data_IF_140699344547
#
_entry.id   IF_140699344547
#
_cell.length_a   1.000
_cell.length_b   1.000
_cell.length_c   1.000
_cell.angle_alpha   90.00
_cell.angle_beta   90.00
_cell.angle_gamma   90.00
#
_symmetry.space_group_name_H-M   'P 1'
#
loop_
_entity.id
_entity.type
_entity.pdbx_description
1 polymer ?
#
# COMPACT_ATOMS: atom_id res chain seq x y z
N UNK A 1 -2.18 -3.09 5.85
CA UNK A 1 -0.91 -3.26 5.69
C UNK A 1 -0.21 -1.60 6.30
N UNK A 2 -0.87 -0.90 7.32
CA UNK A 2 -0.44 -0.04 7.85
C UNK A 2 0.94 -0.49 8.79
N UNK A 3 0.86 -1.03 8.77
CA UNK A 3 2.71 -1.53 9.54
C UNK A 3 3.85 -1.30 9.08
N UNK A 4 3.50 -0.65 8.01
CA UNK A 4 4.73 -0.34 6.76
C UNK A 4 4.63 0.70 6.51
N UNK A 5 3.83 1.55 6.76
CA UNK A 5 2.96 3.00 6.28
C UNK A 5 3.15 3.86 7.18
N UNK A 6 4.38 5.13 7.48
CA UNK A 6 4.25 5.87 8.22
C UNK A 6 2.61 6.93 8.48
N UNK A 7 1.91 7.17 9.55
CA UNK A 7 0.92 7.70 9.72
C UNK A 7 0.91 8.27 10.53
N UNK A 8 2.28 9.13 11.15
CA UNK A 8 2.48 10.19 11.94
C UNK A 8 1.55 11.36 11.80
N UNK A 9 2.01 11.36 10.28
CA UNK A 9 0.99 13.34 10.05
C UNK A 9 -0.10 12.99 9.83
N UNK A 10 -0.81 11.85 10.15
CA UNK A 10 -2.58 11.76 10.11
C UNK A 10 -3.00 11.34 11.03
N UNK A 11 -2.19 11.04 12.12
CA UNK A 11 -2.69 10.45 13.41
C UNK A 11 -3.67 11.32 14.24
N UNK A 12 -3.41 12.56 14.42
CA UNK A 12 -4.36 13.33 15.11
C UNK A 12 -5.75 13.37 14.26
N UNK A 13 -6.01 13.07 13.33
CA UNK A 13 -7.26 13.05 12.25
C UNK A 13 -7.77 11.60 11.94
N UNK A 14 -7.30 10.56 12.24
CA UNK A 14 -7.23 9.48 11.64
C UNK A 14 -7.83 8.21 12.80
N UNK A 15 -8.25 7.35 13.20
CA UNK A 15 -8.02 6.24 13.91
C UNK A 15 -7.62 5.17 12.69
N UNK A 16 -7.17 4.34 13.70
CA UNK A 16 -6.58 3.07 12.52
C UNK A 16 -7.01 1.68 13.55
N UNK A 17 -7.25 0.44 12.81
CA UNK A 17 -7.57 -0.74 13.99
C UNK A 17 -7.08 -2.21 12.63
N UNK A 18 -5.99 -2.39 13.46
CA UNK A 18 -5.60 -3.51 12.93
C UNK A 18 -7.19 -4.87 12.19
N UNK A 19 -7.58 -4.96 11.31
CA UNK A 19 -8.47 -5.98 10.74
C UNK A 19 -8.89 -6.93 11.80
N UNK A 20 -7.76 -7.63 12.28
CA UNK A 20 -8.02 -8.74 13.33
C UNK A 20 -8.40 -8.39 14.21
N UNK A 21 -8.01 -7.20 15.09
CA UNK A 21 -8.80 -6.76 16.15
C UNK A 21 -10.01 -6.34 16.00
N UNK A 22 -10.32 -5.91 14.84
CA UNK A 22 -11.50 -4.99 14.50
C UNK A 22 -12.64 -6.24 14.72
N UNK A 23 -12.31 -7.35 13.80
CA UNK A 23 -13.07 -8.60 13.90
C UNK A 23 -13.43 -9.52 14.93
N UNK A 24 -12.16 -9.25 15.89
CA UNK A 24 -11.99 -10.03 16.99
C UNK A 24 -13.04 -9.32 17.82
N UNK A 25 -13.65 -7.58 17.80
CA UNK A 25 -14.08 -6.86 18.99
C UNK A 25 -15.53 -7.06 18.05
N UNK A 26 -15.71 -6.46 17.10
CA UNK A 26 -17.07 -7.21 15.95
C UNK A 26 -17.81 -8.28 16.84
N UNK A 27 -16.74 -9.33 16.59
CA UNK A 27 -17.68 -10.85 16.58
C UNK A 27 -17.38 -11.05 18.23
N UNK A 28 -16.89 -10.47 18.98
CA UNK A 28 -17.45 -10.60 20.24
C UNK A 28 -16.19 -12.33 20.75
N UNK A 29 -15.37 -11.87 19.84
CA UNK A 29 -14.21 -13.33 19.90
C UNK A 29 -13.02 -12.84 20.52
N UNK A 30 -12.46 -13.65 21.75
CA UNK A 30 -11.31 -13.77 22.16
C UNK A 30 -10.21 -14.38 21.42
N UNK A 31 -9.20 -13.41 20.53
CA UNK A 31 -8.12 -14.18 19.18
C UNK A 31 -7.25 -15.05 19.99
N UNK A 32 -6.61 -14.45 21.29
CA UNK A 32 -5.73 -15.60 22.26
C UNK A 32 -6.34 -17.06 22.73
N UNK A 33 -7.50 -16.43 22.55
CA UNK A 33 -7.82 -18.21 22.98
C UNK A 33 -7.85 -19.15 21.13
N UNK A 34 -8.84 -18.47 20.42
CA UNK A 34 -8.73 -19.04 18.84
C UNK A 34 -7.04 -19.37 18.28
N UNK A 35 -6.55 -18.76 18.57
CA UNK A 35 -4.92 -19.30 18.28
C UNK A 35 -4.14 -20.33 18.71
N UNK A 36 -4.66 -21.09 19.80
CA UNK A 36 -4.47 -22.23 20.81
C UNK A 36 -5.29 -23.31 20.30
N UNK A 37 -5.80 -23.49 19.80
CA UNK A 37 -7.44 -24.12 19.18
C UNK A 37 -7.19 -24.80 17.84
N UNK A 38 -5.99 -24.93 17.47
CA UNK A 38 -5.66 -25.70 16.06
C UNK A 38 -6.44 -27.26 16.47
N UNK A 39 -6.20 -27.90 17.57
CA UNK A 39 -7.32 -29.22 17.73
C UNK A 39 -8.19 -29.18 17.72
N UNK A 40 -9.46 -27.94 17.72
CA UNK A 40 -10.80 -28.66 18.07
C UNK A 40 -11.86 -27.35 17.00
N UNK A 41 -11.10 -27.90 15.49
CA UNK A 41 -12.33 -27.46 14.47
C UNK A 41 -13.54 -27.36 14.68
N UNK A 42 -14.58 -27.52 15.66
CA UNK A 42 -15.76 -27.55 16.17
C UNK A 42 -16.03 -26.88 17.69
N UNK A 43 -15.24 -25.87 17.74
CA UNK A 43 -15.44 -24.58 18.85
C UNK A 43 -16.45 -23.69 18.20
N UNK A 44 -17.30 -23.40 19.30
CA UNK A 44 -18.46 -22.36 19.36
C UNK A 44 -18.25 -21.15 18.96
N UNK A 45 -16.56 -20.53 19.26
CA UNK A 45 -15.82 -19.55 18.64
C UNK A 45 -15.84 -19.61 17.34
N UNK A 46 -15.73 -20.96 16.39
CA UNK A 46 -15.28 -20.85 14.58
C UNK A 46 -16.85 -20.20 14.17
N UNK A 47 -18.20 -20.93 14.28
CA UNK A 47 -19.70 -20.84 14.37
C UNK A 47 -19.51 -19.06 14.38
N UNK A 48 -19.50 -18.53 15.65
CA UNK A 48 -19.82 -17.07 16.00
C UNK A 48 -18.84 -16.27 15.15
N UNK A 49 -17.44 -16.83 14.67
CA UNK A 49 -16.41 -16.10 13.97
C UNK A 49 -17.35 -16.10 12.12
N UNK A 50 -17.75 -17.24 12.03
CA UNK A 50 -18.45 -17.40 10.90
C UNK A 50 -19.45 -17.36 10.74
N UNK A 51 -20.33 -16.51 11.47
CA UNK A 51 -21.86 -16.07 11.57
C UNK A 51 -21.49 -14.38 11.76
N UNK A 52 -20.87 -13.92 12.10
CA UNK A 52 -20.52 -12.58 12.14
C UNK A 52 -19.73 -12.41 11.03
N UNK A 53 -18.81 -12.96 10.42
CA UNK A 53 -18.49 -12.89 9.26
C UNK A 53 -19.44 -12.77 8.33
N UNK A 54 -20.48 -13.68 8.21
CA UNK A 54 -21.79 -13.31 7.08
C UNK A 54 -22.23 -12.09 6.98
N UNK A 55 -22.11 -11.45 8.49
CA UNK A 55 -22.42 -9.92 8.45
C UNK A 55 -21.76 -9.10 8.01
N UNK A 56 -20.41 -9.25 8.27
CA UNK A 56 -19.51 -8.16 7.72
C UNK A 56 -19.54 -8.46 6.08
N UNK A 57 -19.56 -9.48 5.77
CA UNK A 57 -19.70 -9.58 4.05
C UNK A 57 -21.06 -9.05 3.65
N UNK A 58 -22.18 -8.85 4.67
CA UNK A 58 -23.42 -8.36 4.04
C UNK A 58 -24.22 -9.40 3.58
N UNK A 59 -23.86 -10.63 3.55
CA UNK A 59 -24.16 -12.33 3.07
C UNK A 59 -25.85 -12.02 4.04
N UNK A 60 -26.05 -11.65 5.05
CA UNK A 60 -27.37 -11.96 5.90
C UNK A 60 -27.49 -10.33 6.04
N UNK A 61 -28.90 -9.83 5.31
CA UNK A 61 -29.33 -8.71 5.59
C UNK A 61 -30.42 -7.98 6.53
N UNK A 62 -30.50 -7.02 7.31
CA UNK A 62 -31.20 -6.73 8.15
C UNK A 62 -31.38 -7.43 9.89
N UNK A 63 -30.04 -7.29 10.23
CA UNK A 63 -30.12 -7.82 11.50
C UNK A 63 -30.57 -6.77 12.50
N UNK A 64 -31.86 -7.37 13.33
CA UNK A 64 -32.16 -6.59 14.21
C UNK A 64 -32.83 -4.76 14.27
N UNK A 65 -32.50 -4.23 13.29
CA UNK A 65 -32.69 -2.81 12.84
C UNK A 65 -31.18 -2.11 12.77
N UNK A 66 -30.57 -2.61 13.33
CA UNK A 66 -29.20 -1.92 13.52
C UNK A 66 -28.06 -1.98 12.38
N UNK A 67 -28.42 -3.21 11.45
CA UNK A 67 -27.79 -3.59 10.59
C UNK A 67 -28.20 -3.72 9.37
N UNK A 68 -28.19 -2.62 8.06
CA UNK A 68 -28.41 -3.09 6.93
C UNK A 68 -27.86 -2.94 5.96
N UNK A 69 -28.37 -4.29 5.19
CA UNK A 69 -27.29 -4.56 4.20
C UNK A 69 -27.75 -3.92 2.77
N UNK A 70 -26.80 -3.58 1.72
CA UNK A 70 -27.52 -2.56 1.03
C UNK A 70 -26.72 -3.73 -0.46
N UNK A 71 -27.69 -4.03 -1.56
CA UNK A 71 -27.84 -4.40 -2.83
C UNK A 71 -26.53 -3.45 -3.76
N UNK A 72 -26.33 -2.27 -3.47
CA UNK A 72 -25.72 -1.66 -3.99
C UNK A 72 -24.08 -2.03 -4.43
N UNK A 73 -23.69 -2.42 -5.95
CA UNK A 73 -22.24 -2.67 -6.25
C UNK A 73 -20.62 -1.56 -5.84
N UNK A 74 -20.68 -2.12 -5.04
CA UNK A 74 -19.52 -1.13 -4.30
C UNK A 74 -18.59 -0.89 -6.00
N UNK A 75 -18.36 -1.37 -6.78
CA UNK A 75 -18.10 -1.17 -7.82
C UNK A 75 -18.28 0.41 -9.06
N UNK A 76 -19.52 0.27 -8.84
CA UNK A 76 -20.16 1.20 -9.58
C UNK A 76 -21.00 2.22 -8.77
N UNK A 77 -20.55 1.98 -7.50
CA UNK A 77 -21.47 3.18 -6.66
C UNK A 77 -20.50 4.08 -5.87
N UNK A 78 -20.59 5.29 -5.68
CA UNK A 78 -19.79 5.99 -4.98
C UNK A 78 -21.10 6.78 -3.86
N UNK A 79 -20.46 6.41 -2.44
CA UNK A 79 -21.65 7.49 -1.74
C UNK A 79 -21.55 8.63 -1.39
N UNK A 80 -22.57 9.37 -1.45
CA UNK A 80 -21.99 11.07 -1.04
C UNK A 80 -22.84 11.38 0.33
N UNK A 81 -22.57 12.59 0.83
CA UNK A 81 -23.11 13.35 2.11
C UNK A 81 -23.66 14.49 1.38
N UNK A 82 -23.93 14.91 0.33
CA UNK A 82 -24.45 15.67 -0.11
C UNK A 82 -25.57 16.19 -0.33
N UNK A 83 -26.30 17.70 0.29
CA UNK A 83 -27.37 17.88 0.46
C UNK A 83 -27.37 18.67 -1.02
N UNK A 84 -27.18 19.12 -2.20
CA UNK A 84 -26.95 20.10 -3.20
C UNK A 84 -26.77 19.59 -4.37
N UNK A 85 -26.20 18.33 -4.31
CA UNK A 85 -25.90 17.73 -6.01
C UNK A 85 -26.80 16.85 -6.29
N UNK A 86 -27.02 16.13 -7.81
CA UNK A 86 -28.00 15.55 -8.35
C UNK A 86 -27.60 14.22 -7.82
N UNK A 87 -28.57 13.47 -7.38
CA UNK A 87 -28.70 11.90 -6.62
C UNK A 87 -28.39 11.09 -8.26
N UNK A 88 -27.29 10.20 -8.25
CA UNK A 88 -27.15 9.52 -9.43
C UNK A 88 -26.56 9.68 -10.87
N UNK A 89 -25.41 10.84 -10.35
CA UNK A 89 -24.35 11.65 -11.25
C UNK A 89 -23.63 10.54 -11.23
N UNK A 90 -22.73 10.77 -12.64
CA UNK A 90 -21.50 10.17 -13.13
C UNK A 90 -20.69 10.84 -12.35
N UNK A 91 -19.68 9.95 -11.46
CA UNK A 91 -18.65 10.22 -10.54
C UNK A 91 -17.48 10.54 -11.95
N UNK A 92 -16.82 11.59 -11.15
CA UNK A 92 -15.64 12.10 -11.91
C UNK A 92 -14.90 11.43 -12.30
N UNK A 93 -14.30 10.56 -11.81
CA UNK A 93 -13.58 9.41 -11.82
C UNK A 93 -14.17 7.82 -12.25
N UNK A 94 -14.20 8.77 -13.90
CA UNK A 94 -14.95 7.23 -15.04
C UNK A 94 -13.55 7.19 -15.59
N UNK A 95 -13.53 5.62 -15.21
CA UNK A 95 -12.27 4.93 -16.57
C UNK A 95 -12.83 5.51 -18.16
N UNK A 96 -11.35 5.75 -18.55
CA UNK A 96 -11.36 6.48 -19.72
C UNK A 96 -11.36 5.67 -20.71
N UNK A 97 -12.29 6.00 -22.09
CA UNK A 97 -12.38 4.43 -22.91
C UNK A 97 -11.80 3.94 -23.57
N UNK A 98 -10.33 4.27 -23.70
CA UNK A 98 -9.60 3.50 -24.23
C UNK A 98 -9.45 2.63 -23.14
N UNK A 99 -9.17 2.91 -21.85
CA UNK A 99 -8.97 1.27 -20.96
C UNK A 99 -9.96 0.67 -20.68
N UNK A 100 -11.19 1.43 -20.86
CA UNK A 100 -12.45 0.49 -20.52
C UNK A 100 -12.16 -0.35 -21.94
N UNK A 101 -12.11 -0.09 -23.06
CA UNK A 101 -11.75 -0.90 -24.33
C UNK A 101 -10.65 -1.97 -23.87
N UNK A 102 -9.96 -1.68 -23.25
CA UNK A 102 -8.51 -2.62 -23.40
C UNK A 102 -8.29 -3.24 -22.19
N UNK A 103 -9.41 -3.25 -20.93
CA UNK A 103 -9.36 -3.85 -20.01
C UNK A 103 -10.87 -4.58 -20.14
N UNK A 104 -11.95 -4.28 -20.85
CA UNK A 104 -13.24 -4.80 -21.17
C UNK A 104 -14.20 -4.82 -19.95
N UNK A 105 -13.81 -3.03 -19.17
CA UNK A 105 -15.34 -2.75 -18.49
C UNK A 105 -15.89 -1.80 -19.05
N UNK A 106 -17.02 -3.14 -18.30
CA UNK A 106 -18.53 -2.63 -18.55
C UNK A 106 -19.48 -1.88 -17.98
N UNK A 107 -18.92 -1.77 -16.79
CA UNK A 107 -19.65 -0.71 -15.39
C UNK A 107 -19.02 0.70 -15.53
N UNK A 108 -20.21 1.37 -15.06
CA UNK A 108 -20.27 3.06 -15.05
C UNK A 108 -20.40 3.40 -13.39
N UNK A 109 -19.43 4.17 -12.55
CA UNK A 109 -19.60 4.54 -11.55
C UNK A 109 -20.83 6.02 -11.77
N UNK A 110 -21.37 5.89 -10.75
CA UNK A 110 -22.49 6.38 -10.23
C UNK A 110 -22.34 7.26 -8.60
N UNK A 111 -22.56 8.24 -8.69
CA UNK A 111 -22.86 8.87 -7.47
C UNK A 111 -23.91 9.01 -6.39
N UNK A 112 -24.09 8.21 -5.03
CA UNK A 112 -25.71 8.08 -4.36
C UNK A 112 -25.37 9.08 -3.11
N UNK A 113 -26.32 9.80 -2.95
CA UNK A 113 -26.57 10.12 -1.78
C UNK A 113 -26.71 9.32 -0.52
N UNK A 114 -26.10 9.51 0.65
CA UNK A 114 -26.25 8.42 2.03
C UNK A 114 -28.41 8.37 2.43
N UNK A 115 -28.35 9.90 2.57
CA UNK A 115 -29.36 10.36 3.03
C UNK A 115 -30.91 10.22 2.80
N UNK A 116 -30.77 10.31 0.72
CA UNK A 116 -31.65 10.05 0.03
C UNK A 116 -32.05 8.33 0.19
N UNK A 117 -30.77 7.67 -0.05
CA UNK A 117 -30.90 6.18 -0.39
C UNK A 117 -31.20 5.46 0.90
N UNK A 118 -30.50 6.21 2.19
CA UNK A 118 -31.28 5.41 3.19
C UNK A 118 -32.21 5.76 3.55
N UNK A 119 -32.55 6.90 3.39
CA UNK A 119 -34.46 7.30 3.75
C UNK A 119 -33.94 8.78 4.39
N UNK A 120 -34.52 9.60 4.05
CA UNK A 120 -35.37 11.05 5.22
C UNK A 120 -35.92 10.90 6.47
N UNK A 121 -35.10 10.94 7.56
CA UNK A 121 -35.96 10.98 8.60
C UNK A 121 -36.19 9.18 9.83
N UNK A 122 -34.80 8.46 8.69
CA UNK A 122 -34.75 7.18 9.30
C UNK A 122 -33.74 7.10 10.37
N UNK A 123 -33.32 5.83 11.22
CA UNK A 123 -32.45 5.76 11.74
C UNK A 123 -31.09 5.38 10.83
N UNK A 124 -31.15 5.16 9.74
CA UNK A 124 -29.89 4.91 8.87
C UNK A 124 -29.62 6.01 8.23
N UNK A 125 -30.04 7.66 8.46
CA UNK A 125 -29.50 8.93 8.27
C UNK A 125 -28.44 9.26 9.10
N UNK A 126 -28.96 9.05 10.35
CA UNK A 126 -27.97 9.37 11.53
C UNK A 126 -26.79 8.29 11.49
N UNK A 127 -26.83 6.85 10.60
CA UNK A 127 -26.14 5.79 10.88
C UNK A 127 -24.55 6.43 10.43
N UNK A 128 -23.59 6.22 10.82
CA UNK A 128 -22.44 6.15 10.25
C UNK A 128 -22.03 4.98 9.19
N UNK A 129 -21.47 5.61 7.97
CA UNK A 129 -21.31 4.11 7.30
C UNK A 129 -20.04 3.78 7.51
N UNK A 130 -20.19 2.21 7.65
CA UNK A 130 -19.04 1.43 7.51
C UNK A 130 -18.49 0.73 6.42
N UNK A 131 -17.29 1.53 6.04
CA UNK A 131 -17.03 0.60 4.37
C UNK A 131 -15.71 0.19 4.34
N UNK A 132 -15.46 -1.06 4.32
CA UNK A 132 -14.40 -2.00 4.03
C UNK A 132 -13.77 -2.19 2.65
N UNK A 133 -12.35 -1.12 2.37
CA UNK A 133 -11.67 -0.78 1.02
C UNK A 133 -10.03 -0.08 1.45
N UNK A 134 -9.57 -0.73 0.60
CA UNK A 134 -8.34 -0.50 0.45
C UNK A 134 -7.87 1.11 -0.27
N UNK A 135 -7.67 1.90 0.16
CA UNK A 135 -7.13 3.39 -0.07
C UNK A 135 -5.61 3.07 -0.86
N UNK A 136 -5.56 1.77 -1.45
CA UNK A 136 -3.78 1.48 -1.69
C UNK A 136 -3.85 0.64 -2.87
N UNK A 137 -5.27 -0.05 -3.47
CA UNK A 137 -5.27 -0.98 -4.07
C UNK A 137 -5.02 -0.18 -5.66
N UNK A 138 -4.49 -0.90 -6.49
CA UNK A 138 -4.24 -0.29 -7.94
C UNK A 138 -5.51 0.01 -8.81
N UNK A 139 -6.19 -0.90 -8.73
CA UNK A 139 -7.60 -0.45 -9.69
C UNK A 139 -8.13 0.64 -9.10
N UNK A 140 -7.94 1.22 -7.79
CA UNK A 140 -8.64 2.30 -7.22
C UNK A 140 -7.55 3.47 -6.62
N UNK A 141 -6.53 3.53 -7.41
CA UNK A 141 -5.48 4.82 -7.46
C UNK A 141 -6.13 5.98 -8.13
N UNK A 142 -6.56 7.10 -7.24
CA UNK A 142 -7.40 7.66 -8.02
C UNK A 142 -8.54 7.62 -7.93
N UNK A 143 -9.55 6.32 -8.16
CA UNK A 143 -10.19 6.34 -7.48
C UNK A 143 -10.88 6.65 -6.05
N UNK A 144 -11.01 7.23 -5.35
CA UNK A 144 -11.29 7.80 -4.46
C UNK A 144 -12.53 7.17 -3.48
N UNK A 145 -12.11 6.16 -2.60
CA UNK A 145 -12.95 5.44 -1.98
C UNK A 145 -14.39 4.99 -2.42
N UNK A 146 -15.46 4.31 -1.55
CA UNK A 146 -16.46 3.99 -1.64
C UNK A 146 -17.36 4.88 -0.88
N UNK A 147 -16.79 6.13 -0.69
CA UNK A 147 -17.20 7.63 -0.05
C UNK A 147 -16.51 8.37 -0.41
N UNK A 148 -17.06 8.96 -1.14
CA UNK A 148 -16.14 10.80 -1.63
C UNK A 148 -16.06 11.71 -0.31
N UNK A 149 -14.57 11.63 -0.10
CA UNK A 149 -14.62 12.90 0.80
C UNK A 149 -14.24 13.94 0.62
N UNK A 150 -13.51 14.06 -0.85
CA UNK A 150 -13.36 15.40 -1.84
C UNK A 150 -14.63 16.51 -1.51
N UNK A 151 -15.46 15.99 -1.85
CA UNK A 151 -16.89 16.91 -1.64
C UNK A 151 -17.44 17.69 -0.38
N UNK A 152 -16.30 17.39 0.19
CA UNK A 152 -16.20 18.14 1.87
C UNK A 152 -15.72 19.14 1.66
N UNK A 153 -15.85 20.06 0.55
CA UNK A 153 -15.15 21.65 0.68
C UNK A 153 -14.69 22.71 1.56
N UNK A 154 -15.32 22.34 2.42
CA UNK A 154 -16.02 23.62 3.61
C UNK A 154 -15.26 23.20 5.03
N UNK A 155 -15.06 21.55 4.74
CA UNK A 155 -14.70 21.16 6.64
C UNK A 155 -12.70 21.51 6.13
N UNK A 156 -12.08 22.20 6.63
CA UNK A 156 -10.68 22.34 6.24
C UNK A 156 -10.04 21.26 6.80
N UNK A 157 -10.29 20.32 7.89
CA UNK A 157 -10.12 19.22 8.59
C UNK A 157 -9.76 18.61 7.65
N UNK A 158 -10.63 17.92 6.44
CA UNK A 158 -11.03 16.71 5.54
C UNK A 158 -9.95 17.45 4.35
N UNK A 159 -9.73 18.87 4.38
CA UNK A 159 -8.95 19.24 3.18
C UNK A 159 -7.49 18.88 3.38
N UNK A 160 -6.96 19.41 4.77
CA UNK A 160 -5.51 19.33 5.27
C UNK A 160 -5.33 17.46 5.29
N UNK A 161 -6.43 16.77 5.62
CA UNK A 161 -6.35 15.24 5.52
C UNK A 161 -5.94 14.89 4.37
N UNK A 162 -6.54 15.05 3.02
CA UNK A 162 -6.70 14.79 1.98
C UNK A 162 -5.31 15.35 1.23
N UNK A 163 -4.74 16.59 1.46
CA UNK A 163 -3.19 16.93 1.46
C UNK A 163 -2.53 16.00 2.00
N UNK A 164 -2.71 15.39 2.69
CA UNK A 164 -1.45 15.09 3.79
C UNK A 164 -1.34 13.50 3.19
N UNK A 165 -2.68 12.93 2.43
CA UNK A 165 -2.60 11.57 2.18
C UNK A 165 -2.74 11.62 1.10
N UNK A 166 -1.95 12.60 0.04
CA UNK A 166 -1.31 12.91 -0.75
C UNK A 166 -0.03 11.83 -1.25
N UNK A 167 0.52 12.05 0.13
CA UNK A 167 1.78 10.94 -0.09
C UNK A 167 2.28 10.52 1.36
N UNK A 168 2.09 9.35 1.80
CA UNK A 168 2.44 8.77 2.88
C UNK A 168 3.95 8.29 3.00
N UNK A 169 4.97 8.39 3.87
CA UNK A 169 6.15 7.32 3.64
C UNK A 169 6.47 5.95 4.60
N UNK A 170 6.85 5.06 4.29
CA UNK A 170 7.38 3.90 4.51
C UNK A 170 7.89 4.17 6.40
N UNK A 171 7.34 3.42 7.00
CA UNK A 171 7.40 3.44 8.67
C UNK A 171 9.16 3.59 8.57
N UNK A 172 9.74 4.28 9.17
CA UNK A 172 11.31 4.76 9.69
C UNK A 172 12.45 3.16 9.50
N UNK A 173 11.88 2.55 9.84
CA UNK A 173 12.45 1.45 9.63
C UNK A 173 12.70 1.17 8.20
N UNK A 174 12.05 0.76 7.33
CA UNK A 174 12.23 0.44 6.21
C UNK A 174 12.84 1.21 5.27
N UNK A 175 12.39 2.75 5.60
CA UNK A 175 13.18 3.79 5.07
C UNK A 175 14.64 4.27 5.53
N UNK A 176 14.68 3.99 6.24
CA UNK A 176 16.62 3.59 6.77
C UNK A 176 16.97 3.04 6.41
N UNK A 177 16.59 1.67 5.99
CA UNK A 177 17.25 0.52 5.56
C UNK A 177 17.83 0.86 4.38
N UNK A 178 16.88 1.72 3.32
CA UNK A 178 17.06 2.06 1.98
C UNK A 178 17.84 3.20 1.95
N UNK A 179 17.96 4.33 2.88
CA UNK A 179 19.05 5.09 3.04
C UNK A 179 20.09 4.09 3.31
N UNK A 180 20.59 3.74 4.18
CA UNK A 180 21.52 3.16 4.63
C UNK A 180 22.37 1.97 3.69
N UNK A 181 21.68 1.41 2.89
CA UNK A 181 21.66 0.37 1.56
C UNK A 181 22.64 1.43 0.69
N UNK A 182 21.72 2.52 0.11
CA UNK A 182 22.15 3.87 -0.75
C UNK A 182 23.52 3.97 -0.60
N UNK A 183 23.51 4.98 0.65
CA UNK A 183 24.69 5.71 1.23
C UNK A 183 26.12 4.66 2.29
N UNK A 184 25.93 3.51 1.88
CA UNK A 184 27.08 3.12 3.00
C UNK A 184 26.98 1.18 2.30
N UNK A 185 25.96 0.77 1.38
CA UNK A 185 26.71 -0.12 0.28
C UNK A 185 27.13 0.18 -0.94
N UNK A 186 26.09 1.08 -1.92
CA UNK A 186 26.59 1.33 -2.96
C UNK A 186 27.84 2.64 -3.27
N UNK A 187 27.67 3.10 -2.16
CA UNK A 187 28.64 4.43 -1.64
C UNK A 187 28.97 5.19 -3.03
N UNK A 188 27.95 5.52 -4.08
CA UNK A 188 28.02 6.36 -5.16
C UNK A 188 27.40 6.46 -5.70
N UNK A 189 27.33 7.91 -6.82
CA UNK A 189 26.25 8.17 -7.26
C UNK A 189 25.28 7.25 -8.27
N UNK A 190 24.52 6.73 -8.41
CA UNK A 190 23.95 5.38 -8.99
C UNK A 190 22.62 5.98 -9.48
N UNK A 191 22.48 5.18 -10.64
CA UNK A 191 20.89 4.89 -11.18
C UNK A 191 20.04 4.39 -10.47
N UNK A 192 19.15 4.73 -10.33
CA UNK A 192 17.92 2.95 -10.42
C UNK A 192 17.26 2.79 -11.74
N UNK A 193 17.16 1.36 -11.98
CA UNK A 193 16.50 0.73 -12.72
C UNK A 193 15.36 -0.12 -11.89
N UNK A 194 14.16 0.21 -12.35
CA UNK A 194 12.84 -0.91 -11.71
C UNK A 194 12.25 -1.35 -13.19
N UNK A 195 12.13 -2.71 -12.89
CA UNK A 195 11.95 -3.58 -14.45
C UNK A 195 11.21 -4.25 -14.07
N UNK A 196 10.16 -4.55 -14.19
CA UNK A 196 8.40 -5.31 -14.71
C UNK A 196 9.26 -6.44 -16.02
N UNK A 197 9.83 -7.82 -15.66
CA UNK A 197 9.94 -8.67 -16.61
C UNK A 197 8.87 -9.47 -16.67
N UNK A 198 8.74 -10.35 -15.24
CA UNK A 198 7.98 -11.30 -15.40
C UNK A 198 6.47 -11.50 -15.13
N UNK A 199 5.62 -10.50 -15.02
CA UNK A 199 4.48 -10.20 -14.82
C UNK A 199 3.68 -10.35 -16.30
N UNK A 200 2.71 -10.97 -16.58
CA UNK A 200 2.21 -11.44 -17.79
C UNK A 200 1.90 -10.26 -18.60
N UNK A 201 1.69 -9.31 -18.34
CA UNK A 201 1.26 -7.68 -18.89
C UNK A 201 2.55 -7.53 -19.49
N UNK A 202 4.09 -7.51 -19.16
CA UNK A 202 5.23 -6.88 -19.16
C UNK A 202 6.19 -7.93 -19.97
N UNK A 203 6.00 -9.18 -19.53
CA UNK A 203 6.49 -10.53 -20.20
C UNK A 203 6.64 -10.74 -21.93
N UNK A 204 6.20 -10.03 -22.56
CA UNK A 204 5.91 -9.70 -23.95
C UNK A 204 6.95 -8.50 -24.77
N UNK A 205 7.30 -7.41 -23.31
CA UNK A 205 7.47 -6.01 -23.66
C UNK A 205 9.09 -5.56 -23.33
N UNK A 206 9.45 -6.80 -23.23
CA UNK A 206 11.28 -6.36 -22.72
C UNK A 206 11.71 -5.81 -23.31
N UNK A 207 11.51 -5.85 -24.45
CA UNK A 207 12.55 -4.42 -25.50
C UNK A 207 11.90 -3.09 -25.30
N UNK A 208 10.76 -3.16 -25.08
CA UNK A 208 10.33 -1.91 -24.55
C UNK A 208 10.72 -1.28 -22.92
N UNK A 209 10.89 -2.19 -22.01
CA UNK A 209 11.09 -1.95 -20.82
C UNK A 209 12.28 -2.06 -21.05
N UNK A 210 13.61 -2.63 -21.63
CA UNK A 210 14.94 -1.88 -21.59
C UNK A 210 15.55 -0.85 -22.45
N UNK A 211 14.47 -0.21 -23.60
CA UNK A 211 14.80 0.74 -24.22
C UNK A 211 15.36 2.03 -23.68
N UNK A 212 13.98 2.73 -22.20
CA UNK A 212 14.00 3.50 -21.47
C UNK A 212 16.00 3.61 -20.77
N UNK A 213 16.12 2.35 -20.16
CA UNK A 213 17.70 2.27 -19.26
C UNK A 213 18.19 1.94 -20.47
N UNK A 214 18.31 1.87 -21.39
CA UNK A 214 19.66 1.47 -22.54
C UNK A 214 19.78 2.92 -22.75
N UNK A 215 18.68 3.86 -23.10
CA UNK A 215 19.06 5.37 -23.75
C UNK A 215 19.94 6.00 -22.47
N UNK A 216 19.41 5.60 -21.27
CA UNK A 216 19.64 6.61 -19.91
C UNK A 216 21.17 6.11 -19.84
N UNK A 217 20.92 5.22 -19.84
CA UNK A 217 22.63 4.29 -19.69
C UNK A 217 23.65 4.88 -20.96
N UNK A 218 23.28 5.02 -22.56
CA UNK A 218 24.27 5.50 -23.08
C UNK A 218 24.51 6.71 -23.07
N UNK A 219 23.72 7.45 -22.48
CA UNK A 219 23.56 9.12 -22.25
C UNK A 219 24.73 9.31 -20.65
N UNK A 220 24.96 8.51 -19.72
CA UNK A 220 25.20 8.40 -18.60
C UNK A 220 27.14 8.11 -19.28
N UNK A 221 27.13 7.21 -20.32
CA UNK A 221 28.33 6.52 -20.79
C UNK A 221 29.30 7.72 -21.39
N UNK A 222 28.51 8.75 -21.96
CA UNK A 222 28.72 10.00 -22.91
C UNK A 222 29.26 10.81 -21.80
N UNK A 223 28.41 11.21 -20.42
CA UNK A 223 28.32 12.34 -19.65
C UNK A 223 29.15 12.21 -18.68
N UNK A 224 29.22 10.77 -17.80
CA UNK A 224 29.73 10.32 -16.72
C UNK A 224 31.29 10.10 -16.96
N UNK A 225 31.53 9.67 -15.41
CA UNK A 225 32.27 8.71 -14.80
C UNK A 225 32.01 7.28 -15.05
N UNK A 226 32.86 6.91 -15.35
CA UNK A 226 32.84 4.86 -15.45
C UNK A 226 33.60 4.52 -14.22
N UNK A 227 33.08 3.29 -13.79
CA UNK A 227 32.05 2.65 -13.98
C UNK A 227 30.70 3.24 -13.45
N UNK A 228 29.46 2.63 -14.06
CA UNK A 228 28.07 3.68 -13.93
C UNK A 228 27.78 2.38 -12.76
N UNK A 229 27.25 3.33 -11.91
CA UNK A 229 26.76 2.18 -10.34
C UNK A 229 25.26 2.06 -11.13
N UNK A 230 24.79 0.93 -10.94
CA UNK A 230 23.12 0.75 -11.10
C UNK A 230 22.62 0.01 -10.35
N UNK A 231 21.51 0.49 -9.25
CA UNK A 231 20.89 -0.08 -8.97
C UNK A 231 19.60 -1.21 -9.71
N UNK A 232 19.17 -2.27 -9.83
CA UNK A 232 18.61 -3.00 -10.01
C UNK A 232 17.54 -3.39 -9.82
N UNK A 233 16.20 -3.03 -9.30
CA UNK A 233 15.11 -3.84 -8.83
C UNK A 233 14.15 -4.69 -10.23
N UNK A 234 14.04 -5.69 -10.13
CA UNK A 234 13.40 -6.66 -10.99
C UNK A 234 12.83 -7.92 -10.13
N UNK A 235 11.78 -8.64 -10.87
CA UNK A 235 10.99 -9.58 -11.00
C UNK A 235 11.69 -10.63 -11.38
N UNK A 236 13.13 -10.70 -12.37
CA UNK A 236 13.49 -11.43 -13.00
C UNK A 236 14.94 -11.69 -12.26
N UNK A 237 14.78 -13.19 -12.14
CA UNK A 237 16.05 -13.75 -11.17
C UNK A 237 17.17 -13.46 -11.63
N UNK A 238 18.27 -13.52 -11.24
CA UNK A 238 19.68 -13.41 -12.08
C UNK A 238 19.96 -14.36 -12.57
N UNK A 239 19.71 -15.71 -12.64
CA UNK A 239 20.29 -16.76 -12.91
C UNK A 239 19.41 -17.19 -14.57
N UNK A 240 18.78 -15.60 -14.64
CA UNK A 240 17.57 -15.74 -15.80
C UNK A 240 18.56 -14.58 -16.71
N UNK A 241 19.23 -14.06 -16.32
CA UNK A 241 19.38 -12.71 -17.10
C UNK A 241 20.34 -12.98 -18.35
N UNK A 242 21.04 -13.97 -18.37
CA UNK A 242 21.51 -14.47 -19.61
C UNK A 242 20.84 -14.59 -21.00
N UNK A 243 21.28 -13.43 -21.76
CA UNK A 243 20.61 -12.75 -23.15
C UNK A 243 19.84 -11.65 -22.99
N UNK A 244 19.53 -11.15 -21.77
CA UNK A 244 18.63 -9.90 -21.94
C UNK A 244 20.19 -9.15 -21.32
N UNK A 245 19.29 -7.60 -21.62
CA UNK A 245 20.18 -6.53 -21.48
C UNK A 245 20.47 -6.35 -20.03
N UNK A 246 20.53 -7.21 -19.08
CA UNK A 246 20.80 -7.27 -17.89
C UNK A 246 22.14 -8.25 -17.83
N UNK A 247 22.21 -8.86 -18.59
CA UNK A 247 23.11 -9.68 -18.70
C UNK A 247 24.27 -9.15 -19.21
N UNK A 248 24.17 -8.22 -19.99
CA UNK A 248 25.37 -7.57 -20.72
C UNK A 248 25.23 -6.77 -20.15
N UNK A 249 24.81 -6.01 -19.56
CA UNK A 249 25.33 -4.66 -18.35
C UNK A 249 26.46 -5.79 -17.11
N UNK A 250 25.93 -6.69 -17.05
CA UNK A 250 26.22 -8.02 -15.51
C UNK A 250 28.33 -8.01 -16.36
N UNK A 251 28.56 -8.32 -17.83
CA UNK A 251 29.50 -9.00 -18.21
C UNK A 251 30.40 -7.76 -18.31
N UNK A 252 30.24 -6.79 -18.63
CA UNK A 252 31.04 -5.19 -18.98
C UNK A 252 31.08 -5.08 -17.73
N UNK A 253 32.05 -5.68 -16.42
CA UNK A 253 32.09 -4.87 -15.19
C UNK A 253 32.74 -3.58 -15.29
N UNK A 254 33.58 -3.49 -16.04
CA UNK A 254 34.88 -2.82 -16.23
C UNK A 254 33.61 -0.89 -16.67
N UNK A 255 32.72 -1.35 -17.09
CA UNK A 255 31.86 0.28 -17.37
C UNK A 255 30.61 0.69 -16.77
N UNK A 256 30.01 -0.91 -15.80
CA UNK A 256 29.06 -0.95 -15.22
C UNK A 256 29.21 -1.83 -13.56
N UNK A 257 28.43 -1.48 -12.53
CA UNK A 257 28.53 -1.91 -11.25
C UNK A 257 27.02 -2.18 -11.32
N UNK A 258 27.05 -3.37 -11.04
CA UNK A 258 24.67 -3.56 -10.89
C UNK A 258 25.26 -3.80 -9.28
N UNK A 259 23.99 -3.35 -8.44
CA UNK A 259 23.80 -3.63 -7.28
C UNK A 259 22.51 -4.15 -7.11
N UNK A 260 22.15 -5.40 -6.37
CA UNK A 260 20.66 -5.86 -6.31
C UNK A 260 20.51 -6.09 -4.73
N UNK A 261 19.29 -6.03 -4.24
CA UNK A 261 19.06 -6.32 -2.92
C UNK A 261 18.17 -7.92 -2.70
N UNK A 262 18.49 -8.47 -2.22
CA UNK A 262 17.77 -10.12 -1.73
C UNK A 262 16.91 -10.60 -0.56
N UNK A 263 15.59 -10.78 -1.11
CA UNK A 263 15.07 -11.13 0.56
C UNK A 263 16.33 -11.89 1.63
N UNK A 264 17.38 -12.74 1.07
CA UNK A 264 18.03 -13.32 2.14
C UNK A 264 19.16 -12.36 2.72
N UNK A 265 19.17 -11.26 2.59
CA UNK A 265 20.29 -10.16 2.96
C UNK A 265 20.05 -9.70 4.43
N UNK A 266 21.03 -9.68 4.89
CA UNK A 266 20.94 -9.57 6.79
C UNK A 266 19.67 -8.32 7.00
N UNK A 267 20.01 -7.31 5.64
CA UNK A 267 19.30 -6.04 6.07
C UNK A 267 17.93 -5.84 6.12
N UNK A 268 17.61 -6.99 5.21
CA UNK A 268 16.39 -7.25 4.94
C UNK A 268 15.50 -8.36 6.22
N UNK A 269 16.13 -9.15 6.71
CA UNK A 269 15.76 -10.30 7.49
C UNK A 269 15.53 -9.33 8.90
N UNK A 270 16.71 -8.26 9.02
CA UNK A 270 16.81 -7.10 10.63
C UNK A 270 15.67 -6.41 10.35
N UNK A 271 15.58 -5.54 8.97
CA UNK A 271 14.20 -4.74 8.67
C UNK A 271 13.13 -4.80 9.28
N UNK A 272 13.00 -6.60 8.53
CA UNK A 272 11.26 -7.24 9.00
C UNK A 272 11.20 -7.48 10.45
N UNK A 273 12.16 -7.90 10.96
CA UNK A 273 11.69 -8.19 12.35
C UNK A 273 11.78 -6.58 13.02
N UNK A 274 12.33 -5.58 12.69
CA UNK A 274 11.83 -4.50 13.35
C UNK A 274 10.96 -4.12 13.07
N UNK A 275 10.42 -4.12 11.78
CA UNK A 275 9.19 -3.81 11.34
C UNK A 275 7.90 -4.16 12.36
N UNK A 276 8.24 -5.95 12.64
CA UNK A 276 7.29 -6.25 13.43
C UNK A 276 7.52 -6.35 14.87
N UNK A 277 8.49 -5.64 15.24
CA UNK A 277 8.71 -5.57 16.60
C UNK A 277 8.34 -4.00 17.33
N UNK A 278 7.89 -3.44 16.37
CA UNK A 278 7.68 -2.35 16.33
C UNK A 278 5.82 -1.76 16.41
N UNK A 279 5.09 -2.85 15.87
CA UNK A 279 3.88 -2.62 15.59
C UNK A 279 3.23 -1.04 15.56
N UNK A 280 3.29 -1.00 14.42
CA UNK A 280 3.09 0.84 13.94
C UNK A 280 2.05 0.49 14.04
N UNK A 281 0.97 0.00 13.23
CA UNK A 281 0.04 -0.45 13.11
C UNK A 281 -1.35 -0.45 14.71
N UNK A 282 -0.29 -1.10 15.45
CA UNK A 282 -0.84 -1.39 16.66
C UNK A 282 -0.98 -0.70 18.11
N UNK A 283 0.34 0.54 17.71
CA UNK A 283 0.61 1.49 18.88
C UNK A 283 -0.75 2.99 18.35
N UNK A 284 -1.30 3.02 17.14
CA UNK A 284 -1.84 3.88 17.42
C UNK A 284 -3.22 3.79 17.92
N UNK A 285 -3.91 3.21 18.14
CA UNK A 285 -4.97 3.21 18.79
C UNK A 285 -5.79 1.87 19.92
N UNK A 286 -5.20 0.83 20.18
CA UNK A 286 -6.48 0.43 21.16
C UNK A 286 -5.90 0.32 22.57
N UNK A 287 -5.80 0.72 23.70
CA UNK A 287 -5.73 0.88 24.85
C UNK A 287 -6.99 0.53 25.16
N UNK A 288 -6.95 -1.22 25.25
CA UNK A 288 -8.60 -2.28 26.05
C UNK A 288 -7.92 -1.18 27.50
N UNK A 289 -8.97 -0.97 27.96
CA UNK A 289 -8.72 -0.50 29.75
C UNK A 289 -9.81 -1.80 30.17
N UNK A 290 -9.05 -2.71 30.20
CA UNK A 290 -8.90 -4.10 30.75
C UNK A 290 -7.89 -5.48 30.34
N UNK A 291 -6.58 -5.37 31.15
CA UNK A 291 -6.53 -6.74 31.69
C UNK A 291 -4.92 -5.94 32.41
N UNK A 292 -5.00 -5.64 34.04
CA UNK A 292 -3.65 -5.86 34.76
C UNK A 292 -3.78 -7.24 34.51
N UNK A 293 -2.99 -7.62 33.87
CA UNK A 293 -2.46 -9.23 34.47
C UNK A 293 -1.90 -10.52 33.39
N UNK A 294 -1.99 -9.74 31.89
CA UNK A 294 -1.51 -10.69 30.87
C UNK A 294 -0.11 -10.05 30.87
N UNK A 295 0.70 -10.18 30.99
CA UNK A 295 2.27 -9.55 30.91
C UNK A 295 3.12 -11.10 30.37
N UNK A 296 2.43 -12.54 30.16
CA UNK A 296 2.89 -13.46 29.90
C UNK A 296 2.39 -14.26 28.85
N UNK A 297 1.17 -13.91 28.14
CA UNK A 297 -0.07 -14.37 27.07
C UNK A 297 0.68 -13.93 25.75
N UNK A 298 1.67 -12.95 25.40
CA UNK A 298 1.16 -12.04 24.24
C UNK A 298 2.43 -13.00 23.07
N UNK A 299 3.03 -14.18 23.72
CA UNK A 299 4.10 -14.64 22.70
C UNK A 299 3.42 -15.59 21.51
N UNK A 300 2.30 -15.75 21.62
CA UNK A 300 1.64 -17.29 20.76
C UNK A 300 0.83 -17.24 19.90
N UNK A 301 0.66 -15.46 19.45
CA UNK A 301 -0.44 -15.23 17.92
C UNK A 301 0.57 -14.36 17.03
N UNK A 302 2.29 -14.20 17.27
CA UNK A 302 3.10 -14.08 16.70
C UNK A 302 2.86 -14.03 15.74
N UNK A 303 2.93 -13.81 13.68
CA UNK A 303 3.20 -14.23 12.68
C UNK A 303 4.68 -14.81 12.63
N UNK A 304 4.23 -16.17 12.26
CA UNK A 304 5.28 -17.16 12.20
C UNK A 304 6.52 -16.99 10.91
N UNK A 305 5.88 -15.78 10.10
CA UNK A 305 6.49 -15.56 8.69
C UNK A 305 6.97 -13.95 9.05
N UNK A 306 7.71 -13.63 9.09
CA UNK A 306 8.26 -12.31 8.54
C UNK A 306 6.87 -11.45 7.51
N UNK A 307 6.76 -10.21 7.37
CA UNK A 307 6.70 -9.51 6.53
C UNK A 307 7.46 -9.68 5.15
N UNK A 308 7.20 -9.85 4.00
CA UNK A 308 7.87 -9.64 2.73
C UNK A 308 8.06 -7.91 2.70
N UNK A 309 9.46 -7.41 2.88
CA UNK A 309 9.63 -5.52 3.20
C UNK A 309 10.52 -5.99 2.04
N UNK A 310 11.07 -6.56 0.97
CA UNK A 310 12.16 -6.14 0.43
C UNK A 310 11.96 -5.45 -0.82
N UNK A 311 10.67 -5.42 -1.26
CA UNK A 311 10.30 -4.52 -2.15
C UNK A 311 9.96 -2.84 -1.87
N UNK A 312 9.53 -2.53 -0.78
CA UNK A 312 9.60 -1.31 -0.11
C UNK A 312 11.08 -0.80 0.21
N UNK A 313 11.78 -1.50 0.90
CA UNK A 313 13.30 -1.21 0.74
C UNK A 313 13.92 -0.85 -0.57
N UNK A 314 13.51 -2.07 -1.50
CA UNK A 314 13.92 -1.55 -3.12
C UNK A 314 13.12 -0.24 -3.54
N UNK A 315 12.38 0.29 -3.25
CA UNK A 315 11.69 1.58 -3.31
C UNK A 315 12.33 2.46 -3.21
N UNK A 316 12.52 2.66 -1.68
CA UNK A 316 13.33 3.09 -1.04
C UNK A 316 14.72 3.93 -1.40
N UNK A 317 15.62 2.70 -1.92
CA UNK A 317 16.52 2.66 -2.54
C UNK A 317 16.71 3.39 -3.73
N UNK A 318 15.55 3.04 -4.78
CA UNK A 318 15.42 3.97 -5.92
C UNK A 318 15.29 5.42 -5.66
N UNK A 319 14.36 5.66 -4.79
CA UNK A 319 14.11 7.03 -4.34
C UNK A 319 15.64 7.78 -4.15
N UNK A 320 16.57 7.61 -3.68
CA UNK A 320 17.72 7.75 -3.50
C UNK A 320 19.14 7.79 -4.70
N UNK A 321 18.31 7.59 -5.88
CA UNK A 321 19.10 7.34 -7.20
C UNK A 321 19.57 8.65 -7.66
N UNK A 322 20.39 9.22 -7.38
CA UNK A 322 20.91 10.71 -8.05
C UNK A 322 21.49 10.47 -9.44
N UNK A 323 22.12 9.31 -10.28
CA UNK A 323 21.91 9.75 -11.50
C UNK A 323 20.60 9.54 -12.07
N UNK A 324 19.59 9.20 -11.43
CA UNK A 324 18.37 9.22 -12.12
C UNK A 324 17.66 8.12 -11.89
N UNK A 325 16.18 7.76 -12.37
CA UNK A 325 15.25 6.35 -12.25
C UNK A 325 15.12 6.36 -13.29
N UNK A 326 14.87 4.99 -13.94
CA UNK A 326 14.19 4.52 -14.91
C UNK A 326 12.99 3.36 -14.33
N UNK A 327 12.04 3.50 -14.55
CA UNK A 327 10.83 2.90 -13.99
C UNK A 327 10.26 2.25 -15.08
N UNK A 328 9.64 1.02 -15.34
CA UNK A 328 8.75 0.34 -16.31
C UNK A 328 7.66 0.96 -16.23
N UNK A 329 7.15 1.53 -17.82
CA UNK A 329 5.83 1.86 -18.35
C UNK A 329 4.41 1.56 -17.32
N UNK A 330 3.91 2.28 -16.41
CA UNK A 330 2.31 1.50 -16.01
C UNK A 330 2.55 0.95 -14.94
N UNK A 331 3.76 0.66 -14.34
CA UNK A 331 3.99 -0.09 -12.90
C UNK A 331 4.10 0.91 -11.73
N UNK A 332 2.94 0.59 -11.32
CA UNK A 332 2.57 1.52 -9.78
C UNK A 332 3.84 1.26 -8.88
N UNK A 333 4.53 0.65 -8.98
CA UNK A 333 5.70 1.06 -8.05
C UNK A 333 7.01 1.99 -8.50
N UNK A 334 7.01 1.66 -10.25
CA UNK A 334 7.57 2.83 -10.19
C UNK A 334 6.88 4.58 -10.21
N UNK A 335 5.71 4.97 -9.96
CA UNK A 335 4.68 6.00 -9.79
C UNK A 335 5.46 5.95 -8.28
N UNK A 336 5.14 4.82 -7.58
CA UNK A 336 5.23 5.30 -6.12
C UNK A 336 7.24 5.77 -5.89
N UNK A 337 8.02 4.79 -6.70
CA UNK A 337 9.21 6.26 -6.21
C UNK A 337 9.66 7.03 -6.65
N UNK A 338 8.39 7.99 -7.82
CA UNK A 338 8.47 8.55 -8.29
C UNK A 338 8.37 9.73 -7.26
N UNK A 339 7.13 9.45 -6.90
CA UNK A 339 6.86 9.95 -5.63
C UNK A 339 7.16 10.48 -4.61
N UNK A 340 7.89 9.17 -4.17
CA UNK A 340 8.92 9.36 -3.09
C UNK A 340 10.28 10.25 -3.42
N UNK A 341 10.65 10.01 -5.09
CA UNK A 341 11.59 11.30 -5.04
C UNK A 341 11.06 12.56 -5.20
N UNK A 342 9.91 12.70 -5.42
CA UNK A 342 9.04 14.30 -5.59
C UNK A 342 8.90 15.09 -4.05
N UNK A 343 8.59 14.44 -3.16
CA UNK A 343 8.52 14.63 -1.85
C UNK A 343 10.34 14.58 -1.01
N UNK A 344 11.16 14.18 -1.13
CA UNK A 344 12.69 14.32 -0.94
C UNK A 344 13.05 13.21 -0.12
N UNK A 345 12.59 12.25 -0.11
CA UNK A 345 12.52 10.56 0.62
C UNK A 345 13.79 10.95 1.12
N UNK A 346 14.73 10.58 -0.01
CA UNK A 346 16.08 10.33 0.20
C UNK A 346 16.83 11.72 0.76
N UNK A 347 16.70 12.70 0.86
CA UNK A 347 17.26 14.27 0.56
C UNK A 347 17.74 13.98 2.53
N UNK A 348 19.18 14.14 2.64
CA UNK A 348 19.01 14.24 4.07
C UNK A 348 18.65 15.26 4.84
N UNK A 349 17.96 14.92 5.56
CA UNK A 349 17.73 16.18 7.18
C UNK A 349 18.75 16.50 7.99
N UNK A 350 19.51 17.54 7.02
CA UNK A 350 20.81 17.91 7.25
C UNK A 350 20.52 19.22 8.05
N UNK A 351 19.29 19.04 9.29
CA UNK A 351 18.90 20.61 9.79
C UNK A 351 18.61 19.71 11.61
N UNK A 352 19.65 19.48 12.09
CA UNK A 352 20.39 19.72 13.50
C UNK A 352 20.79 20.92 13.29
N UNK A 353 20.40 22.03 14.37
CA UNK A 353 20.94 23.05 14.57
C UNK A 353 21.33 24.08 14.20
N UNK A 354 20.17 25.12 13.83
CA UNK A 354 20.02 26.79 14.37
C UNK A 354 19.15 27.01 15.56
#
# INVERSE_FOLDING_TARGET
MTDIIDMSSVASVVQTIDLRDFASSWCSVNRDVTCMDEQNIQSSSFDKLRQCGSLIAGLVGNVDKCLYALNEDCKTTVWTYQQNDEDGLLDSFQTDEKLQKKKNISYVRRRQDVSKTLGTGSEAELATVLALGSLFTAPYKGSELYIDIHEAPRDQRIQSLIQKLEFLPFVPEITNAGKGFAHETIKAPFLCAQLRLLDGQFKNHWKNTFLGLKQKVEYLRQKGSLPISIFVMTDLPEANWTGSYLGDLARDSDSFKLHILREEDQLVKQTAKKVVGQRHGMKFHYISKRSDGASEMKKHCLPQNLPDILLYIEETVCSCASLGFVGTAGSTIAENIELMRKFGICLCQSQTDT
#
